data_IF_320679462041
#
_entry.id   IF_320679462041
#
_cell.length_a   1.000
_cell.length_b   1.000
_cell.length_c   1.000
_cell.angle_alpha   90.00
_cell.angle_beta   90.00
_cell.angle_gamma   90.00
#
_symmetry.space_group_name_H-M   'P 1'
#
loop_
_entity.id
_entity.type
_entity.pdbx_description
1 polymer ?
#
# COMPACT_ATOMS: atom_id res chain seq x y z
N UNK A 1 15.23 1.46 0.04
CA UNK A 1 16.25 3.23 -0.34
C UNK A 1 17.10 3.46 0.66
N UNK A 2 18.55 3.75 0.77
CA UNK A 2 19.43 4.08 1.69
C UNK A 2 19.46 5.80 1.32
N UNK A 3 19.54 6.71 2.28
CA UNK A 3 19.65 7.89 2.09
C UNK A 3 20.82 8.33 3.19
N UNK A 4 21.57 8.49 3.09
CA UNK A 4 22.34 9.26 3.99
C UNK A 4 22.38 10.74 4.57
N UNK A 5 22.53 10.94 5.80
CA UNK A 5 22.26 12.24 6.37
C UNK A 5 23.67 12.52 7.27
N UNK A 6 23.89 13.72 7.73
CA UNK A 6 24.52 14.02 8.74
C UNK A 6 24.20 15.01 9.35
N UNK A 7 24.18 14.43 10.77
CA UNK A 7 24.04 15.63 12.31
C UNK A 7 25.14 16.15 12.37
N UNK A 8 25.39 17.82 12.13
CA UNK A 8 26.06 18.39 12.67
C UNK A 8 25.84 19.24 14.33
N UNK A 9 26.43 18.96 15.27
CA UNK A 9 26.25 19.31 16.61
C UNK A 9 27.51 20.81 16.97
N UNK A 10 27.02 22.30 16.77
CA UNK A 10 27.51 23.40 17.13
C UNK A 10 27.41 23.37 18.54
N UNK A 11 28.85 23.88 18.79
CA UNK A 11 28.37 24.59 20.74
C UNK A 11 29.06 26.47 20.25
N UNK A 12 28.58 26.53 20.96
CA UNK A 12 28.76 28.20 20.90
C UNK A 12 30.58 29.30 21.10
N UNK A 13 30.92 28.06 21.43
CA UNK A 13 32.47 28.10 22.29
C UNK A 13 33.48 27.51 20.43
N UNK A 14 32.20 27.26 19.58
CA UNK A 14 33.53 27.12 17.92
C UNK A 14 33.68 25.45 17.80
N UNK A 15 33.05 24.62 18.88
CA UNK A 15 33.31 23.03 18.84
C UNK A 15 32.27 22.42 17.72
N UNK A 16 32.69 21.80 17.01
CA UNK A 16 31.90 21.04 15.56
C UNK A 16 31.87 19.56 15.60
N UNK A 17 30.98 18.83 15.88
CA UNK A 17 31.02 17.31 15.57
C UNK A 17 29.63 16.74 14.73
N UNK A 18 30.43 15.98 13.74
CA UNK A 18 29.27 15.24 12.81
C UNK A 18 29.15 13.96 13.15
N UNK A 19 27.91 13.59 13.20
CA UNK A 19 27.66 12.50 13.11
C UNK A 19 27.34 11.76 11.54
N UNK A 20 27.67 10.76 11.08
CA UNK A 20 27.02 10.08 9.76
C UNK A 20 25.67 9.53 10.36
N UNK A 21 24.78 9.47 9.50
CA UNK A 21 23.36 9.05 9.86
C UNK A 21 22.90 8.42 8.60
N UNK A 22 22.64 7.01 8.50
CA UNK A 22 21.75 6.00 7.53
C UNK A 22 20.91 5.70 7.74
N UNK A 23 20.06 6.63 6.73
CA UNK A 23 18.44 6.00 7.08
C UNK A 23 18.05 4.86 5.98
N UNK A 24 17.76 3.69 6.65
CA UNK A 24 17.50 2.40 5.38
C UNK A 24 15.90 2.34 5.34
N UNK A 25 15.37 2.29 4.52
CA UNK A 25 14.02 1.93 4.54
C UNK A 25 13.85 0.50 3.75
N UNK A 26 12.97 -0.42 4.46
CA UNK A 26 12.81 -1.70 4.17
C UNK A 26 11.09 -1.84 3.81
N UNK A 27 11.08 -2.76 3.32
CA UNK A 27 9.63 -3.29 2.47
C UNK A 27 8.61 -3.17 4.09
N UNK A 28 7.25 -2.10 3.66
CA UNK A 28 6.51 -2.47 5.37
C UNK A 28 5.89 -4.21 5.22
N UNK A 29 5.56 -4.39 6.10
CA UNK A 29 5.10 -5.58 6.69
C UNK A 29 3.63 -5.74 6.17
N UNK A 30 2.78 -6.84 5.65
CA UNK A 30 2.04 -7.10 5.02
C UNK A 30 0.77 -6.35 5.97
N UNK A 31 0.21 -5.78 6.00
CA UNK A 31 -1.13 -4.97 6.73
C UNK A 31 -2.45 -6.41 6.95
N UNK A 32 -2.36 -6.77 5.88
CA UNK A 32 -3.65 -8.27 6.11
C UNK A 32 -3.12 -9.26 4.99
N UNK A 33 -4.28 -10.45 4.72
CA UNK A 33 -4.26 -11.39 3.71
C UNK A 33 -5.55 -11.57 3.53
N UNK A 34 -5.77 -11.00 2.11
CA UNK A 34 -7.18 -11.57 1.69
C UNK A 34 -6.90 -12.84 0.77
N UNK A 35 -8.06 -14.01 1.42
CA UNK A 35 -7.92 -14.82 0.35
C UNK A 35 -9.62 -15.12 -0.13
N UNK A 36 -8.91 -15.33 -1.85
CA UNK A 36 -10.02 -15.86 -2.47
C UNK A 36 -10.77 -16.76 -3.10
N UNK A 37 -11.60 -17.43 -2.73
CA UNK A 37 -12.05 -19.10 -3.44
C UNK A 37 -12.78 -18.72 -5.09
N UNK A 38 -12.18 -19.02 -5.97
CA UNK A 38 -12.71 -19.01 -7.68
C UNK A 38 -13.84 -19.84 -7.35
N UNK A 39 -14.72 -19.14 -7.88
CA UNK A 39 -16.01 -19.84 -8.20
C UNK A 39 -16.06 -20.70 -9.71
N UNK A 40 -15.53 -20.37 -10.21
CA UNK A 40 -14.75 -21.44 -11.68
C UNK A 40 -13.87 -20.88 -12.44
N UNK A 41 -13.48 -21.22 -13.30
CA UNK A 41 -12.61 -20.71 -14.71
C UNK A 41 -13.39 -20.14 -15.37
N UNK A 42 -12.70 -18.84 -15.70
CA UNK A 42 -12.88 -17.91 -16.20
C UNK A 42 -14.22 -17.26 -15.89
N UNK A 43 -14.43 -17.03 -14.63
CA UNK A 43 -15.17 -16.44 -14.08
C UNK A 43 -14.90 -15.79 -12.89
N UNK A 44 -15.04 -14.14 -12.76
CA UNK A 44 -14.81 -13.63 -11.66
C UNK A 44 -15.36 -13.41 -10.27
N UNK A 45 -14.52 -13.73 -9.67
CA UNK A 45 -15.00 -13.37 -8.11
C UNK A 45 -14.47 -12.19 -7.50
N UNK A 46 -15.38 -11.38 -6.89
CA UNK A 46 -14.76 -10.25 -5.97
C UNK A 46 -15.41 -10.28 -4.47
N UNK A 47 -14.15 -10.12 -3.96
CA UNK A 47 -14.01 -9.76 -2.63
C UNK A 47 -14.08 -7.68 -2.10
N UNK A 48 -14.61 -7.40 -1.67
CA UNK A 48 -14.56 -6.37 -0.90
C UNK A 48 -14.49 -5.71 0.36
N UNK A 49 -13.65 -4.66 0.98
CA UNK A 49 -13.60 -4.44 1.97
C UNK A 49 -13.72 -2.63 2.09
N UNK A 50 -13.61 -2.43 3.23
CA UNK A 50 -13.85 -0.46 3.52
C UNK A 50 -12.64 -0.42 4.09
N UNK A 51 -11.90 0.73 4.01
CA UNK A 51 -10.86 1.20 4.00
C UNK A 51 -10.87 2.80 4.67
N UNK A 52 -10.72 3.56 5.72
CA UNK A 52 -10.79 4.57 6.40
C UNK A 52 -9.33 5.32 6.78
N UNK A 53 -9.37 6.25 5.62
CA UNK A 53 -7.97 7.47 6.62
C UNK A 53 -7.95 8.04 7.69
N UNK A 54 -6.52 7.52 8.42
CA UNK A 54 -6.48 8.43 10.11
C UNK A 54 -6.68 9.82 10.06
N UNK A 55 -7.61 10.62 8.46
CA UNK A 55 -7.49 12.25 9.07
C UNK A 55 -8.72 12.09 9.23
N UNK A 56 -9.06 13.50 9.32
CA UNK A 56 -10.59 13.76 9.87
C UNK A 56 -11.38 14.65 8.32
N UNK A 57 -10.37 14.34 7.20
CA UNK A 57 -10.86 14.74 6.07
C UNK A 57 -10.67 13.49 4.60
N UNK A 58 -11.28 13.88 3.72
CA UNK A 58 -11.02 12.59 2.48
C UNK A 58 -9.81 13.06 1.97
N UNK A 59 -8.82 11.65 2.04
CA UNK A 59 -7.83 11.70 1.12
C UNK A 59 -7.20 11.17 0.04
N UNK A 60 -6.89 11.71 -0.88
CA UNK A 60 -6.68 10.95 -2.28
C UNK A 60 -5.92 9.77 -2.13
N UNK A 61 -6.05 8.38 -2.89
CA UNK A 61 -5.32 6.92 -2.72
C UNK A 61 -5.24 6.63 -4.14
N UNK A 62 -4.53 6.02 -4.47
CA UNK A 62 -4.27 4.97 -5.86
C UNK A 62 -4.44 3.48 -5.19
N UNK A 63 -4.77 2.57 -6.08
CA UNK A 63 -4.66 1.36 -5.84
C UNK A 63 -4.08 0.56 -6.94
N UNK A 64 -2.94 -0.02 -6.62
CA UNK A 64 -2.29 -1.45 -7.34
C UNK A 64 -1.82 -2.50 -6.99
N UNK A 65 -1.82 -3.45 -8.22
CA UNK A 65 -0.73 -4.52 -7.56
C UNK A 65 0.99 -4.20 -7.61
N UNK A 66 1.56 -4.96 -7.34
CA UNK A 66 3.46 -4.75 -6.97
C UNK A 66 3.64 -5.89 -8.26
N UNK A 67 4.60 -5.26 -9.38
CA UNK A 67 5.20 -5.95 -10.02
C UNK A 67 5.59 -7.81 -9.47
N UNK A 68 5.38 -8.55 -10.45
CA UNK A 68 5.11 -9.89 -10.13
C UNK A 68 3.80 -10.64 -9.33
N UNK A 69 3.21 -9.65 -9.44
CA UNK A 69 1.71 -10.33 -9.06
C UNK A 69 0.92 -10.77 -9.95
N UNK A 70 0.12 -12.07 -10.11
CA UNK A 70 -0.56 -12.40 -10.88
C UNK A 70 -1.53 -11.56 -11.93
N UNK A 71 -1.44 -11.51 -13.23
CA UNK A 71 -2.67 -10.49 -13.71
C UNK A 71 -3.93 -11.07 -13.98
N UNK A 72 -4.34 -12.03 -13.12
CA UNK A 72 -5.70 -12.53 -13.16
C UNK A 72 -6.32 -11.49 -11.79
N UNK A 73 -5.71 -10.78 -11.28
CA UNK A 73 -6.26 -9.89 -10.02
C UNK A 73 -6.51 -8.54 -10.56
N UNK A 74 -7.44 -7.81 -10.35
CA UNK A 74 -7.96 -6.51 -10.80
C UNK A 74 -8.57 -5.83 -9.22
N UNK A 75 -8.26 -4.62 -8.74
CA UNK A 75 -9.07 -3.58 -7.82
C UNK A 75 -9.48 -2.68 -8.23
N UNK A 76 -10.07 -2.04 -7.69
CA UNK A 76 -11.44 -0.87 -8.06
C UNK A 76 -11.84 -0.45 -6.89
N UNK A 77 -11.70 0.81 -6.81
CA UNK A 77 -11.41 1.65 -7.71
C UNK A 77 -10.05 1.84 -7.51
N UNK A 78 -9.17 2.04 -9.03
CA UNK A 78 -7.70 2.39 -8.56
C UNK A 78 -7.22 3.68 -8.05
N UNK A 79 -8.25 4.63 -7.98
CA UNK A 79 -7.94 6.04 -7.57
C UNK A 79 -9.30 6.45 -6.94
N UNK A 80 -9.30 6.92 -5.77
CA UNK A 80 -10.24 8.05 -5.37
C UNK A 80 -10.04 8.56 -4.24
N UNK A 81 -10.54 8.80 -3.08
CA UNK A 81 -10.61 9.19 -1.87
C UNK A 81 -10.74 8.33 -0.67
N UNK A 82 -9.96 8.22 0.09
CA UNK A 82 -10.22 7.65 1.68
C UNK A 82 -10.81 8.49 2.43
N UNK A 83 -12.57 7.89 2.58
CA UNK A 83 -13.25 9.04 4.00
C UNK A 83 -12.47 8.65 5.04
N UNK A 84 -12.54 9.89 5.88
CA UNK A 84 -12.19 10.06 7.04
C UNK A 84 -12.62 8.74 8.32
N UNK A 85 -11.78 8.55 9.31
CA UNK A 85 -11.98 7.38 10.52
C UNK A 85 -13.30 7.88 11.00
N UNK A 86 -13.80 7.16 11.52
CA UNK A 86 -15.35 7.70 12.29
C UNK A 86 -16.72 7.57 10.83
N UNK A 87 -16.07 7.23 9.59
CA UNK A 87 -17.34 7.39 8.26
C UNK A 87 -17.38 5.92 8.10
N UNK A 88 -18.42 5.42 7.23
CA UNK A 88 -18.42 3.92 6.83
C UNK A 88 -16.97 3.19 6.09
N UNK A 89 -16.23 4.27 5.58
CA UNK A 89 -15.02 3.81 4.88
C UNK A 89 -15.27 3.97 3.50
N UNK A 90 -14.34 4.28 2.22
CA UNK A 90 -14.32 3.81 0.98
C UNK A 90 -14.39 2.13 0.78
N UNK A 91 -15.35 2.18 -0.17
CA UNK A 91 -15.11 0.64 -0.46
C UNK A 91 -14.05 0.43 -1.61
N UNK A 92 -13.32 -0.73 -0.95
CA UNK A 92 -12.53 -1.42 -2.63
C UNK A 92 -12.70 -2.51 -2.70
N UNK A 93 -12.53 -2.99 -3.58
CA UNK A 93 -12.92 -4.29 -4.71
C UNK A 93 -11.91 -4.92 -4.96
N UNK A 94 -11.13 -6.01 -4.54
CA UNK A 94 -10.53 -7.24 -5.06
C UNK A 94 -11.34 -8.02 -6.47
N UNK A 95 -11.35 -7.90 -7.64
CA UNK A 95 -11.70 -9.22 -8.40
C UNK A 95 -10.40 -10.09 -8.83
N UNK A 96 -10.88 -11.06 -8.77
CA UNK A 96 -9.89 -12.39 -9.52
C UNK A 96 -10.68 -12.97 -10.30
N UNK A 97 -9.77 -13.41 -11.37
CA UNK A 97 -10.31 -14.17 -12.89
C UNK A 97 -9.49 -15.45 -13.45
N UNK A 98 -9.41 -16.66 -12.95
CA UNK A 98 -8.19 -17.74 -13.23
C UNK A 98 -8.71 -18.36 -14.86
N UNK A 99 -7.65 -18.28 -15.25
CA UNK A 99 -7.50 -18.45 -16.36
C UNK A 99 -6.72 -19.83 -16.63
N UNK A 100 -6.41 -20.77 -15.56
CA UNK A 100 -5.68 -22.06 -15.65
C UNK A 100 -6.01 -22.55 -14.56
N UNK A 101 -6.72 -23.80 -14.13
CA UNK A 101 -6.79 -24.93 -12.90
C UNK A 101 -4.84 -25.38 -12.01
N UNK A 102 -5.24 -25.27 -11.16
CA UNK A 102 -4.21 -25.87 -10.28
C UNK A 102 -2.92 -25.13 -10.28
N UNK A 103 -2.78 -23.34 -10.52
CA UNK A 103 -1.78 -22.66 -10.68
C UNK A 103 -2.42 -22.26 -8.71
N UNK A 104 -1.48 -22.03 -8.27
CA UNK A 104 -1.80 -21.35 -7.12
C UNK A 104 -1.79 -19.38 -7.41
N UNK A 105 -2.61 -18.84 -7.39
CA UNK A 105 -2.25 -17.65 -7.58
C UNK A 105 -2.10 -16.29 -5.93
N UNK A 106 -0.94 -15.58 -6.72
CA UNK A 106 -0.64 -14.37 -5.62
C UNK A 106 -0.46 -13.07 -6.30
N UNK A 107 -1.16 -12.29 -5.38
CA UNK A 107 -0.68 -10.58 -5.78
C UNK A 107 -0.15 -9.93 -4.47
N UNK A 108 0.47 -8.64 -4.32
CA UNK A 108 0.45 -7.97 -3.34
C UNK A 108 -0.62 -6.60 -3.60
N UNK A 109 -1.45 -6.24 -2.76
CA UNK A 109 -1.80 -4.71 -3.31
C UNK A 109 -1.59 -4.00 -2.83
N UNK A 110 -1.47 -2.57 -3.03
CA UNK A 110 -0.73 -1.78 -2.31
C UNK A 110 -1.69 -0.73 -2.77
N UNK A 111 -1.91 0.15 -1.40
CA UNK A 111 -3.18 1.07 -1.29
C UNK A 111 -2.08 2.31 -0.68
N UNK A 112 -1.70 3.66 -1.66
CA UNK A 112 -1.35 4.32 -1.32
C UNK A 112 -1.92 5.69 -1.09
N UNK A 113 -1.48 6.49 -0.17
CA UNK A 113 -1.77 7.84 0.04
C UNK A 113 -1.03 8.63 -0.72
N UNK A 114 -1.61 10.02 -1.52
CA UNK A 114 -0.50 10.69 -1.78
C UNK A 114 0.07 11.81 -0.31
N UNK A 115 1.07 11.32 0.02
CA UNK A 115 2.35 12.15 0.71
C UNK A 115 2.48 13.87 0.13
N UNK A 116 1.62 14.84 0.71
CA UNK A 116 1.66 15.94 0.27
C UNK A 116 3.63 16.30 0.60
N UNK A 117 4.20 16.61 -0.38
CA UNK A 117 5.77 16.56 0.12
C UNK A 117 5.85 18.49 0.62
#
# INVERSE_FOLDING_TARGET
MRNAATLVVQCATGGIWKFPILFIAIEPEVDDVINIEAVGLNKETIVGFKLTSQRRYPEPFTAYFLAGSDPEFVVLPQAGELLPVGTVGTHITVGFKPRMYGKKHRAILVIQQKTLN
#
